data_IF_972238237067
#
_entry.id   IF_972238237067
#
_cell.length_a   1.000
_cell.length_b   1.000
_cell.length_c   1.000
_cell.angle_alpha   90.00
_cell.angle_beta   90.00
_cell.angle_gamma   90.00
#
_symmetry.space_group_name_H-M   'P 1'
#
loop_
_entity.id
_entity.type
_entity.pdbx_description
1 polymer ?
#
# COMPACT_ATOMS: atom_id res chain seq x y z
N UNK A 1 -2.87 37.75 -1.28
CA UNK A 1 -2.54 35.99 -1.12
C UNK A 1 -1.05 35.59 -0.67
N UNK A 2 -0.75 35.20 0.31
CA UNK A 2 0.47 34.96 0.63
C UNK A 2 1.13 33.70 -0.43
N UNK A 3 2.15 34.14 -0.69
CA UNK A 3 2.97 33.68 -1.87
C UNK A 3 3.66 31.69 -1.09
N UNK A 4 2.71 31.03 -2.09
CA UNK A 4 3.33 29.29 -1.25
C UNK A 4 4.48 29.38 -1.56
N UNK A 5 5.17 28.74 -0.39
CA UNK A 5 6.33 28.52 -0.04
C UNK A 5 6.86 26.71 0.42
N UNK A 6 6.23 26.27 -0.13
CA UNK A 6 6.57 24.85 -0.13
C UNK A 6 8.41 24.15 -1.05
N UNK A 7 9.14 24.03 0.30
CA UNK A 7 10.10 23.31 0.03
C UNK A 7 10.16 22.04 0.71
N UNK A 8 10.60 21.13 -0.68
CA UNK A 8 10.58 19.88 -0.24
C UNK A 8 11.53 19.22 0.90
N UNK A 9 11.50 18.88 2.01
CA UNK A 9 12.15 18.23 3.10
C UNK A 9 12.75 16.71 3.49
N UNK A 10 13.72 16.24 2.91
CA UNK A 10 14.58 14.78 2.37
C UNK A 10 14.50 14.25 3.94
N UNK A 11 14.84 15.33 5.00
CA UNK A 11 15.30 14.70 6.23
C UNK A 11 14.22 14.34 7.07
N UNK A 12 13.94 12.98 7.60
CA UNK A 12 13.04 12.06 8.41
C UNK A 12 13.76 12.71 9.63
N UNK A 13 12.63 12.66 10.44
CA UNK A 13 12.95 12.65 12.53
C UNK A 13 13.49 11.26 12.55
N UNK A 14 14.85 10.95 13.54
CA UNK A 14 15.06 9.74 13.66
C UNK A 14 14.51 9.20 14.92
N UNK A 15 13.11 9.90 15.11
CA UNK A 15 11.76 9.12 15.83
C UNK A 15 11.46 8.20 15.18
N UNK A 16 11.73 8.69 13.41
CA UNK A 16 10.73 7.31 12.30
C UNK A 16 11.79 6.93 11.55
N UNK A 17 12.94 7.05 11.80
CA UNK A 17 13.89 6.18 11.15
C UNK A 17 14.26 4.53 12.25
N UNK A 18 15.02 3.62 11.06
CA UNK A 18 14.98 2.20 11.93
C UNK A 18 15.94 2.85 13.29
N UNK A 19 15.29 1.77 14.57
CA UNK A 19 15.55 1.81 15.72
C UNK A 19 14.56 3.08 16.44
N UNK A 20 14.17 4.11 16.18
CA UNK A 20 13.70 4.99 16.35
C UNK A 20 12.01 4.46 17.06
N UNK A 21 11.66 5.11 17.95
CA UNK A 21 10.51 4.91 18.76
C UNK A 21 9.32 4.65 18.16
N UNK A 22 9.30 5.26 16.94
CA UNK A 22 7.91 5.57 16.03
C UNK A 22 7.97 5.12 14.74
N UNK A 23 8.80 4.25 14.97
CA UNK A 23 9.16 3.81 13.62
C UNK A 23 8.77 2.05 13.46
N UNK A 24 7.71 1.77 12.34
CA UNK A 24 7.46 0.69 11.66
C UNK A 24 7.75 0.53 10.62
N UNK A 25 7.64 -0.94 10.24
CA UNK A 25 7.75 -1.46 9.06
C UNK A 25 6.21 -1.26 7.97
N UNK A 26 6.13 -0.29 7.19
CA UNK A 26 4.32 -0.49 7.10
C UNK A 26 4.42 -1.24 5.81
N UNK A 27 2.94 -1.98 5.23
CA UNK A 27 2.85 -2.65 4.12
C UNK A 27 3.88 -2.17 2.41
N UNK A 28 3.81 -1.00 2.70
CA UNK A 28 4.42 0.36 1.53
C UNK A 28 5.73 0.40 1.14
N UNK A 29 6.65 0.42 2.64
CA UNK A 29 7.97 -0.03 3.22
C UNK A 29 8.45 -1.55 2.66
N UNK A 30 7.46 -2.05 2.59
CA UNK A 30 8.08 -3.67 1.87
C UNK A 30 7.98 -3.88 0.91
N UNK A 31 6.82 -3.51 0.38
CA UNK A 31 7.26 -2.96 -1.65
C UNK A 31 8.13 -2.30 -1.88
N UNK A 32 8.28 -1.25 -0.57
CA UNK A 32 9.55 -0.52 -1.26
C UNK A 32 11.37 -0.79 -1.18
N UNK A 33 10.95 -2.26 -0.25
CA UNK A 33 12.29 -2.72 0.21
C UNK A 33 12.44 -3.75 -1.52
N UNK A 34 11.04 -4.44 -1.89
CA UNK A 34 11.42 -4.55 -3.37
C UNK A 34 11.73 -4.22 -4.26
N UNK A 35 11.19 -2.62 -4.37
CA UNK A 35 11.71 -1.87 -5.53
C UNK A 35 13.26 -2.07 -5.44
N UNK A 36 13.85 -1.81 -4.63
CA UNK A 36 14.85 -1.39 -4.38
C UNK A 36 15.30 -1.19 -2.93
N UNK A 37 16.13 -1.96 -2.31
CA UNK A 37 16.82 -2.19 -0.67
C UNK A 37 17.61 -1.10 -0.23
N UNK A 38 18.14 -0.52 -1.36
CA UNK A 38 19.51 0.41 -1.39
C UNK A 38 18.77 1.48 -0.67
N UNK A 39 17.58 1.90 -1.74
CA UNK A 39 16.75 3.64 -1.21
C UNK A 39 15.75 3.33 0.09
N UNK A 40 15.31 2.31 0.34
CA UNK A 40 14.86 1.22 1.86
C UNK A 40 15.77 1.43 2.54
N UNK A 41 16.93 1.39 1.93
CA UNK A 41 18.22 1.57 3.75
C UNK A 41 18.12 3.53 3.34
N UNK A 42 18.49 3.85 2.76
CA UNK A 42 18.21 5.50 2.58
C UNK A 42 16.88 5.92 3.58
N UNK A 43 15.67 5.60 3.24
CA UNK A 43 14.60 6.23 3.49
C UNK A 43 14.82 5.52 5.70
N UNK A 44 14.86 4.80 5.36
CA UNK A 44 14.40 3.84 6.54
C UNK A 44 15.51 4.15 7.81
N UNK A 45 16.66 4.15 7.40
CA UNK A 45 18.15 3.69 8.44
C UNK A 45 18.82 5.21 8.51
N UNK A 46 19.25 6.05 7.34
CA UNK A 46 20.07 6.93 7.06
C UNK A 46 18.63 8.09 7.17
N UNK A 47 17.62 7.83 6.94
CA UNK A 47 16.73 8.95 6.93
C UNK A 47 16.40 10.31 6.04
N UNK A 48 16.70 9.66 4.81
CA UNK A 48 16.54 10.67 3.47
C UNK A 48 15.98 10.19 2.69
N UNK A 49 14.43 10.73 2.58
CA UNK A 49 13.26 10.33 2.14
C UNK A 49 13.50 10.94 0.34
N UNK A 50 12.76 9.98 -0.73
CA UNK A 50 12.57 10.25 -1.55
C UNK A 50 11.61 11.39 -1.76
N UNK A 51 11.76 12.41 -2.92
CA UNK A 51 10.59 13.17 -3.17
C UNK A 51 9.34 12.49 -3.51
N UNK A 52 8.09 12.77 -2.96
CA UNK A 52 6.87 12.07 -3.58
C UNK A 52 6.15 12.45 -4.65
N UNK A 53 4.55 11.88 -5.17
CA UNK A 53 4.13 11.96 -6.02
C UNK A 53 3.02 13.01 -5.62
N UNK A 54 2.35 13.56 -6.21
CA UNK A 54 1.27 14.19 -6.04
C UNK A 54 -0.14 13.59 -5.47
N UNK A 55 -0.83 13.91 -4.29
CA UNK A 55 -1.87 13.10 -4.48
C UNK A 55 -2.73 12.80 -5.63
N UNK A 56 -3.23 11.74 -5.75
CA UNK A 56 -4.68 11.27 -6.45
C UNK A 56 -5.84 11.23 -5.53
N UNK A 57 -6.31 12.87 -5.60
CA UNK A 57 -7.47 13.39 -5.08
C UNK A 57 -8.92 12.50 -5.74
N UNK A 58 -8.79 12.38 -6.57
CA UNK A 58 -10.16 11.51 -7.09
C UNK A 58 -10.17 10.52 -7.07
N UNK A 59 -9.25 9.61 -6.67
CA UNK A 59 -9.11 8.33 -5.81
C UNK A 59 -9.37 8.37 -4.86
N UNK A 60 -9.18 9.04 -3.87
CA UNK A 60 -9.14 8.82 -2.58
C UNK A 60 -10.98 9.54 -2.20
N UNK A 61 -11.18 10.39 -3.13
CA UNK A 61 -12.78 10.61 -3.17
C UNK A 61 -13.75 9.05 -3.35
N UNK A 62 -13.14 8.45 -4.20
CA UNK A 62 -13.74 7.43 -4.71
C UNK A 62 -13.50 6.43 -3.54
N UNK A 63 -12.68 6.04 -2.91
CA UNK A 63 -12.21 5.40 -1.50
C UNK A 63 -12.82 5.79 -0.60
N UNK A 64 -13.31 6.88 -0.06
CA UNK A 64 -13.93 7.55 1.06
C UNK A 64 -16.00 7.17 0.75
N UNK A 65 -16.00 7.38 -0.84
CA UNK A 65 -17.25 6.76 -0.73
C UNK A 65 -17.74 5.41 -1.02
N UNK A 66 -17.19 4.79 -1.35
CA UNK A 66 -16.76 3.43 -1.00
C UNK A 66 -16.68 2.88 0.34
N UNK A 67 -16.17 3.76 1.39
CA UNK A 67 -16.55 3.61 2.64
C UNK A 67 -17.48 3.65 3.46
N UNK A 68 -18.16 4.76 2.86
CA UNK A 68 -19.33 4.94 3.46
C UNK A 68 -20.21 4.48 2.88
N UNK A 69 -20.57 3.69 1.38
CA UNK A 69 -21.71 2.85 1.11
C UNK A 69 -21.20 1.48 2.07
N UNK A 70 -20.09 1.24 2.24
CA UNK A 70 -19.61 -0.33 2.63
C UNK A 70 -20.31 0.09 4.39
N UNK A 71 -20.04 1.12 4.75
CA UNK A 71 -20.46 1.36 6.19
C UNK A 71 -21.88 1.16 6.24
N UNK A 72 -22.74 1.81 5.45
CA UNK A 72 -24.49 0.96 5.86
C UNK A 72 -24.36 -0.15 5.46
N UNK A 73 -23.92 -1.13 5.25
CA UNK A 73 -24.22 -2.33 4.55
C UNK A 73 -23.37 -3.50 5.79
N UNK A 74 -22.84 -3.00 6.29
CA UNK A 74 -21.90 -3.38 7.51
C UNK A 74 -23.19 -2.59 9.13
N UNK A 75 -23.06 -1.49 9.06
CA UNK A 75 -24.39 -1.56 10.16
C UNK A 75 -25.61 -2.12 9.59
N UNK A 76 -26.06 -2.78 8.81
CA UNK A 76 -27.82 -3.32 8.42
C UNK A 76 -27.13 -4.81 8.66
N UNK A 77 -25.37 -5.53 8.41
CA UNK A 77 -25.53 -6.88 8.42
C UNK A 77 -25.68 -7.35 7.33
N UNK A 78 -25.47 -6.92 6.31
CA UNK A 78 -26.55 -7.57 5.20
C UNK A 78 -24.89 -7.31 3.69
N UNK A 79 -25.48 -8.08 3.11
CA UNK A 79 -24.24 -8.55 1.34
C UNK A 79 -24.49 -6.79 0.92
N UNK A 80 -23.72 -5.97 0.40
CA UNK A 80 -23.67 -5.20 -0.77
C UNK A 80 -23.82 -5.68 -1.58
N UNK A 81 -24.73 -4.85 -2.71
CA UNK A 81 -25.10 -5.69 -3.63
C UNK A 81 -24.16 -6.38 -4.97
N UNK A 82 -23.11 -5.82 -5.37
CA UNK A 82 -21.60 -6.23 -5.44
C UNK A 82 -21.39 -7.93 -4.95
N UNK A 83 -21.62 -8.08 -3.88
CA UNK A 83 -21.52 -9.42 -3.13
C UNK A 83 -22.56 -10.54 -3.83
N UNK A 84 -23.63 -9.72 -4.02
CA UNK A 84 -24.80 -10.40 -4.65
C UNK A 84 -24.91 -10.97 -5.89
N UNK A 85 -24.10 -9.82 -6.84
CA UNK A 85 -24.01 -9.80 -7.82
C UNK A 85 -22.84 -10.89 -8.32
N UNK A 86 -21.67 -11.25 -7.86
CA UNK A 86 -20.70 -12.33 -7.55
C UNK A 86 -20.97 -13.44 -6.99
N UNK A 87 -21.99 -13.48 -6.24
CA UNK A 87 -22.15 -14.66 -5.79
C UNK A 87 -20.87 -14.96 -4.50
N UNK A 88 -20.74 -13.94 -3.90
CA UNK A 88 -19.80 -13.94 -2.40
C UNK A 88 -20.86 -13.83 -1.17
N UNK A 89 -20.88 -14.89 -0.65
CA UNK A 89 -21.46 -15.07 0.44
C UNK A 89 -20.62 -14.73 2.01
N UNK A 90 -20.74 -12.97 2.19
CA UNK A 90 -19.90 -12.54 3.00
C UNK A 90 -20.90 -11.05 3.15
N UNK A 91 -21.01 -10.47 4.26
CA UNK A 91 -20.92 -9.42 4.93
C UNK A 91 -19.83 -8.33 5.37
N UNK A 92 -20.02 -7.07 4.96
CA UNK A 92 -19.37 -6.20 5.52
C UNK A 92 -19.30 -6.83 7.18
N UNK A 93 -17.23 -6.78 7.76
CA UNK A 93 -17.17 -7.35 8.86
C UNK A 93 -17.58 -6.11 10.20
N UNK A 94 -18.52 -6.53 11.20
CA UNK A 94 -18.05 -5.11 12.40
C UNK A 94 -17.35 -5.69 13.10
N UNK A 95 -16.66 -4.72 13.76
CA UNK A 95 -15.76 -5.19 14.69
C UNK A 95 -15.57 -3.58 15.34
N UNK A 96 -14.53 -3.52 16.74
CA UNK A 96 -14.89 -2.72 17.22
C UNK A 96 -13.06 -1.74 16.88
N UNK A 97 -12.20 -2.74 16.27
CA UNK A 97 -11.21 -1.86 15.65
C UNK A 97 -11.43 -1.43 14.40
N UNK A 98 -12.36 -1.93 14.06
CA UNK A 98 -12.30 -1.49 12.10
C UNK A 98 -11.95 0.16 12.03
N UNK A 99 -12.06 0.80 12.72
CA UNK A 99 -11.71 2.53 12.01
C UNK A 99 -10.18 2.62 12.56
N UNK A 100 -9.52 1.75 13.65
CA UNK A 100 -8.10 1.91 13.53
C UNK A 100 -7.25 1.20 12.58
N UNK A 101 -8.31 -0.04 11.96
CA UNK A 101 -7.72 -0.75 10.97
C UNK A 101 -7.75 -0.28 9.92
N UNK A 102 -8.65 0.72 9.68
CA UNK A 102 -8.57 1.64 7.97
C UNK A 102 -7.94 2.76 8.61
N UNK A 103 -7.54 3.25 9.53
CA UNK A 103 -6.73 4.55 9.84
C UNK A 103 -4.87 3.84 8.79
N UNK A 104 -4.26 4.79 7.83
CA UNK A 104 -3.27 4.56 7.43
C UNK A 104 -1.86 4.69 8.14
N UNK A 105 -2.39 5.91 9.40
CA UNK A 105 -1.12 5.82 10.51
C UNK A 105 -1.20 5.01 11.21
N UNK A 106 -2.09 4.05 11.62
CA UNK A 106 -2.24 3.06 12.82
C UNK A 106 -2.02 1.67 12.41
N UNK A 107 -3.15 1.31 11.30
CA UNK A 107 -3.55 0.23 10.72
C UNK A 107 -3.22 -0.97 12.19
N UNK A 108 -3.88 -2.34 11.36
CA UNK A 108 -3.47 -3.25 11.97
C UNK A 108 -2.25 -3.67 12.23
N UNK A 109 -1.59 -4.18 13.68
CA UNK A 109 0.12 -4.02 13.56
C UNK A 109 0.39 -5.26 14.05
N UNK A 110 1.51 -5.84 13.88
CA UNK A 110 2.10 -7.01 14.98
C UNK A 110 3.30 -7.08 14.71
N UNK A 111 3.90 -7.52 16.15
CA UNK A 111 5.19 -7.50 16.32
C UNK A 111 5.86 -9.25 16.05
N UNK A 112 6.74 -9.28 14.58
CA UNK A 112 7.02 -10.45 13.87
C UNK A 112 8.42 -11.03 15.36
N UNK A 113 8.30 -12.09 15.52
CA UNK A 113 9.07 -12.17 17.15
C UNK A 113 10.27 -12.61 16.63
N UNK A 114 10.68 -13.55 15.21
CA UNK A 114 12.26 -13.79 14.93
C UNK A 114 12.60 -12.57 14.60
N UNK A 115 12.03 -11.71 14.10
CA UNK A 115 13.02 -10.55 13.40
C UNK A 115 13.20 -9.45 14.60
N UNK A 116 12.08 -9.25 15.12
CA UNK A 116 11.52 -8.38 16.20
C UNK A 116 11.03 -6.59 15.66
N UNK A 117 10.88 -6.90 14.06
CA UNK A 117 10.12 -5.52 13.28
C UNK A 117 8.51 -5.54 13.90
N UNK A 118 7.80 -4.19 13.76
CA UNK A 118 6.59 -4.46 14.41
C UNK A 118 5.93 -3.89 12.63
N UNK A 119 5.40 -4.81 12.39
CA UNK A 119 4.69 -4.47 10.72
C UNK A 119 3.51 -4.09 11.17
N UNK A 120 3.23 -2.85 9.71
CA UNK A 120 1.61 -2.29 10.27
C UNK A 120 1.07 -1.91 8.73
N UNK A 121 -0.19 -2.03 8.31
CA UNK A 121 -0.98 -1.80 7.30
C UNK A 121 -2.62 -1.73 7.52
N UNK A 122 -2.75 -0.32 7.39
CA UNK A 122 -3.84 0.24 6.54
C UNK A 122 -5.03 -0.40 5.82
N UNK A 123 -6.32 -1.13 6.05
CA UNK A 123 -6.75 -2.24 5.37
C UNK A 123 -7.98 -0.95 4.58
N UNK A 124 -8.60 -0.80 3.39
CA UNK A 124 -9.60 -0.44 3.28
C UNK A 124 -10.92 -1.24 3.62
N UNK A 125 -11.18 -2.31 3.63
CA UNK A 125 -12.37 -2.72 4.02
C UNK A 125 -11.85 -4.65 4.67
N UNK A 126 -12.54 -5.28 5.19
CA UNK A 126 -12.59 -6.68 5.27
C UNK A 126 -13.95 -7.21 5.66
N UNK A 127 -14.34 -8.15 4.78
CA UNK A 127 -15.52 -8.58 4.71
C UNK A 127 -16.20 -10.49 5.81
N UNK A 128 -16.57 -10.97 6.21
CA UNK A 128 -17.25 -11.91 7.15
C UNK A 128 -17.45 -12.67 6.17
N UNK A 129 -17.27 -14.23 6.38
CA UNK A 129 -18.61 -15.41 6.15
C UNK A 129 -19.32 -15.78 6.75
N UNK A 130 -20.23 -16.66 6.94
CA UNK A 130 -20.83 -17.18 7.59
C UNK A 130 -20.25 -18.24 8.58
N UNK A 131 -19.41 -18.84 8.27
CA UNK A 131 -18.05 -19.61 8.65
C UNK A 131 -17.01 -18.32 9.59
N UNK A 132 -17.84 -17.40 9.78
CA UNK A 132 -16.61 -16.27 10.36
C UNK A 132 -15.07 -16.45 9.60
N UNK A 133 -15.01 -16.51 8.62
CA UNK A 133 -13.33 -16.28 8.06
C UNK A 133 -13.57 -14.56 7.53
N UNK A 134 -12.29 -14.19 7.64
CA UNK A 134 -12.17 -12.80 7.27
C UNK A 134 -11.78 -12.87 5.27
N UNK A 135 -12.29 -11.72 4.84
CA UNK A 135 -12.01 -11.77 3.55
C UNK A 135 -11.37 -10.37 3.34
N UNK A 136 -10.05 -10.14 3.05
CA UNK A 136 -9.39 -8.65 3.08
C UNK A 136 -10.07 -8.40 1.35
N UNK A 137 -10.41 -6.78 1.46
CA UNK A 137 -10.73 -5.73 0.66
C UNK A 137 -9.70 -4.81 0.62
N UNK A 138 -9.81 -4.68 -0.87
CA UNK A 138 -8.65 -2.85 -1.22
C UNK A 138 -9.93 -2.45 -2.41
N UNK A 139 -9.98 -1.22 -2.29
CA UNK A 139 -10.44 -0.41 -3.04
C UNK A 139 -9.61 0.19 -4.30
N UNK A 140 -10.08 0.06 -5.62
CA UNK A 140 -9.33 0.38 -6.89
C UNK A 140 -10.04 1.71 -7.46
N UNK A 141 -9.50 2.43 -7.97
CA UNK A 141 -10.01 3.54 -9.28
C UNK A 141 -9.44 3.95 -10.11
N UNK A 142 -9.59 3.49 -11.72
CA UNK A 142 -8.52 3.92 -12.92
C UNK A 142 -9.40 4.26 -13.85
N UNK A 143 -9.18 4.76 -15.00
CA UNK A 143 -9.51 4.87 -15.86
C UNK A 143 -8.95 4.21 -16.98
N UNK A 144 -8.98 2.82 -17.35
CA UNK A 144 -8.43 1.75 -18.57
C UNK A 144 -9.69 1.90 -19.32
N UNK A 145 -9.14 1.47 -20.68
CA UNK A 145 -10.08 1.17 -21.53
C UNK A 145 -10.24 -0.75 -21.39
N UNK A 146 -12.10 -0.97 -21.65
CA UNK A 146 -12.31 -2.36 -21.44
C UNK A 146 -12.84 -2.52 -19.71
N UNK A 147 -13.44 -3.49 -19.74
CA UNK A 147 -13.56 -4.12 -18.64
C UNK A 147 -12.93 -4.84 -17.24
N UNK A 148 -12.66 -4.73 -16.29
CA UNK A 148 -11.65 -4.97 -15.56
C UNK A 148 -11.83 -6.39 -14.68
N UNK A 149 -11.97 -7.04 -15.14
CA UNK A 149 -12.54 -8.64 -14.21
C UNK A 149 -11.76 -9.59 -13.71
N UNK A 150 -10.07 -9.19 -13.99
CA UNK A 150 -8.99 -10.09 -13.31
C UNK A 150 -8.20 -8.53 -13.48
N UNK A 151 -6.89 -9.49 -12.91
CA UNK A 151 -5.95 -8.89 -12.64
C UNK A 151 -4.50 -9.23 -13.94
N UNK A 152 -3.86 -7.80 -14.58
CA UNK A 152 -2.81 -8.22 -15.62
C UNK A 152 -1.68 -8.51 -14.93
N UNK A 153 -0.80 -8.11 -15.70
CA UNK A 153 0.64 -9.07 -15.17
C UNK A 153 2.00 -7.34 -15.72
N UNK A 154 1.25 -6.30 -14.72
CA UNK A 154 1.71 -5.04 -14.28
C UNK A 154 2.18 -5.14 -13.04
N UNK A 155 4.01 -4.19 -12.94
CA UNK A 155 4.42 -4.01 -11.22
C UNK A 155 3.13 -3.34 -10.68
N UNK A 156 2.11 -2.54 -11.00
CA UNK A 156 1.02 -2.22 -9.59
C UNK A 156 0.55 -3.37 -9.85
N UNK A 157 -0.46 -4.73 -10.35
CA UNK A 157 -1.23 -5.53 -10.05
C UNK A 157 -0.25 -6.53 -9.10
N UNK A 158 1.02 -6.36 -9.06
CA UNK A 158 1.89 -7.86 -8.11
C UNK A 158 2.03 -6.53 -6.80
N UNK A 159 2.16 -5.47 -7.05
CA UNK A 159 2.12 -4.97 -5.58
C UNK A 159 0.51 -4.54 -5.13
N UNK A 160 -0.18 -5.05 -5.82
CA UNK A 160 -2.03 -5.37 -4.86
C UNK A 160 -1.70 -6.65 -4.18
N UNK A 161 -1.29 -7.35 -5.06
CA UNK A 161 -1.13 -9.47 -4.69
C UNK A 161 -0.45 -9.18 -3.27
N UNK A 162 0.67 -8.95 -2.77
CA UNK A 162 1.41 -8.23 -1.98
C UNK A 162 0.85 -7.60 -0.73
N UNK A 163 -0.04 -6.11 -0.97
CA UNK A 163 -0.70 -5.50 -0.47
C UNK A 163 -1.75 -6.63 0.27
N UNK A 164 -2.76 -7.26 -0.43
CA UNK A 164 -3.19 -8.28 0.51
C UNK A 164 -3.07 -9.37 1.02
N UNK A 165 -1.78 -9.63 0.56
CA UNK A 165 -1.15 -10.96 1.35
C UNK A 165 -0.09 -10.30 2.73
N UNK A 166 -0.02 -9.12 2.68
CA UNK A 166 0.54 -8.25 4.07
C UNK A 166 -0.79 -8.06 4.85
N UNK A 167 -1.72 -8.09 4.35
CA UNK A 167 -2.85 -7.67 5.04
C UNK A 167 -3.99 -9.24 5.69
N UNK A 168 -3.72 -9.97 4.78
CA UNK A 168 -4.03 -11.38 5.41
C UNK A 168 -2.81 -12.05 6.65
N UNK A 169 -2.00 -11.59 6.46
CA UNK A 169 -0.98 -12.03 7.07
C UNK A 169 -1.19 -11.39 8.46
N UNK A 170 -1.30 -10.12 8.76
CA UNK A 170 -1.66 -9.23 9.83
C UNK A 170 -2.55 -9.47 10.82
N UNK A 171 -3.62 -10.01 9.68
CA UNK A 171 -5.10 -10.50 10.11
C UNK A 171 -4.79 -11.89 11.20
N UNK A 172 -4.04 -12.79 10.44
CA UNK A 172 -3.75 -13.89 10.71
C UNK A 172 -2.90 -14.50 12.09
N UNK A 173 -1.60 -13.54 12.00
CA UNK A 173 -1.07 -13.25 13.08
C UNK A 173 -1.38 -12.65 14.76
N UNK A 174 -3.11 -11.73 14.10
CA UNK A 174 -3.70 -11.05 15.10
C UNK A 174 -5.06 -12.34 15.66
N UNK A 175 -4.73 -13.45 15.12
CA UNK A 175 -5.65 -14.86 15.52
C UNK A 175 -7.14 -14.92 14.77
N UNK A 176 -7.21 -14.31 14.21
CA UNK A 176 -8.11 -14.21 12.90
C UNK A 176 -8.27 -15.30 11.55
N UNK A 177 -9.01 -16.16 11.60
CA UNK A 177 -9.13 -17.21 10.59
C UNK A 177 -9.33 -15.87 9.12
N UNK A 178 -8.60 -16.02 7.98
CA UNK A 178 -8.74 -15.62 6.46
C UNK A 178 -8.82 -16.06 5.48
N UNK A 179 -9.49 -15.92 4.34
CA UNK A 179 -9.84 -17.04 3.31
C UNK A 179 -8.58 -16.50 2.65
N UNK A 180 -7.60 -17.39 2.07
CA UNK A 180 -7.27 -17.47 1.02
C UNK A 180 -7.10 -16.27 -0.43
N UNK A 181 -8.48 -15.86 -0.63
CA UNK A 181 -9.01 -14.85 -1.66
C UNK A 181 -9.45 -13.62 -0.64
N UNK A 182 -8.49 -12.95 -1.22
CA UNK A 182 -9.32 -11.73 -1.71
C UNK A 182 -9.57 -11.11 -2.06
N UNK A 183 -10.67 -9.61 -2.06
CA UNK A 183 -10.71 -8.95 -3.24
C UNK A 183 -10.20 -7.54 -3.61
N UNK A 184 -10.62 -7.19 -4.74
CA UNK A 184 -10.31 -5.54 -5.06
C UNK A 184 -11.42 -5.08 -5.77
N UNK A 185 -12.21 -3.95 -5.09
CA UNK A 185 -13.11 -3.68 -5.89
C UNK A 185 -13.08 -2.51 -6.45
N UNK A 186 -12.98 -2.73 -8.04
CA UNK A 186 -12.63 -1.84 -8.35
C UNK A 186 -13.82 -0.85 -9.36
N UNK A 187 -13.47 0.35 -8.99
CA UNK A 187 -14.32 1.53 -9.91
C UNK A 187 -13.42 2.34 -11.17
N UNK A 188 -13.78 1.77 -12.71
CA UNK A 188 -13.34 2.04 -13.59
C UNK A 188 -13.85 2.97 -14.73
N UNK A 189 -13.50 4.20 -14.35
CA UNK A 189 -14.70 5.60 -15.06
C UNK A 189 -14.07 5.06 -16.69
N UNK A 190 -15.00 5.44 -17.51
CA UNK A 190 -15.34 5.00 -18.97
C UNK A 190 -15.12 6.48 -19.15
N UNK A 191 -13.54 6.27 -20.00
CA UNK A 191 -13.30 7.65 -21.11
C UNK A 191 -13.75 7.21 -22.60
N UNK A 192 -14.37 6.81 -22.86
CA UNK A 192 -15.43 6.29 -24.42
C UNK A 192 -16.04 7.41 -24.54
N UNK A 193 -16.88 8.12 -23.29
CA UNK A 193 -18.26 8.61 -23.23
C UNK A 193 -18.18 9.76 -24.15
N UNK A 194 -18.92 10.33 -25.53
CA UNK A 194 -18.53 11.72 -26.09
C UNK A 194 -18.00 12.70 -25.43
N UNK A 195 -18.34 12.92 -24.02
CA UNK A 195 -18.14 14.47 -23.03
C UNK A 195 -18.22 14.20 -21.76
N UNK A 196 -17.63 15.18 -21.27
CA UNK A 196 -17.49 15.00 -19.43
C UNK A 196 -18.80 15.48 -19.30
N UNK A 197 -19.36 16.32 -19.50
CA UNK A 197 -20.59 16.65 -18.64
C UNK A 197 -20.87 16.53 -17.47
N UNK A 198 -19.33 17.52 -16.64
CA UNK A 198 -19.23 17.27 -15.24
C UNK A 198 -19.52 16.20 -14.47
N UNK A 199 -19.08 14.64 -15.10
CA UNK A 199 -19.55 13.11 -14.42
C UNK A 199 -18.45 12.33 -14.94
N UNK A 200 -17.59 12.09 -14.16
CA UNK A 200 -17.20 10.50 -14.40
C UNK A 200 -18.04 9.10 -14.06
N UNK A 201 -18.53 8.46 -15.11
CA UNK A 201 -19.26 7.33 -15.11
C UNK A 201 -18.26 5.98 -14.79
N UNK A 202 -18.50 5.16 -13.43
CA UNK A 202 -17.64 3.83 -13.27
C UNK A 202 -18.56 2.88 -13.71
N UNK A 203 -17.77 1.99 -13.73
CA UNK A 203 -17.86 0.78 -14.10
C UNK A 203 -17.56 0.17 -12.84
N UNK A 204 -18.14 -0.73 -11.95
CA UNK A 204 -17.40 -1.30 -11.02
C UNK A 204 -17.67 -2.73 -10.76
N UNK A 205 -16.34 -3.29 -10.90
CA UNK A 205 -15.71 -4.78 -10.44
C UNK A 205 -15.56 -5.84 -9.76
N UNK A 206 -15.56 -6.92 -9.17
CA UNK A 206 -14.87 -7.40 -8.23
C UNK A 206 -14.18 -8.59 -8.30
N UNK A 207 -12.96 -8.55 -8.03
CA UNK A 207 -11.85 -8.80 -8.63
C UNK A 207 -10.77 -9.81 -7.74
N UNK A 208 -10.81 -11.18 -8.40
CA UNK A 208 -10.60 -11.76 -6.93
C UNK A 208 -9.14 -11.78 -7.29
N UNK A 209 -8.49 -11.88 -6.19
CA UNK A 209 -7.25 -11.72 -5.54
C UNK A 209 -6.39 -13.14 -4.87
N UNK A 210 -5.56 -14.02 -4.95
CA UNK A 210 -4.84 -14.53 -4.32
C UNK A 210 -3.67 -14.04 -3.15
N UNK A 211 -4.33 -13.72 -2.05
CA UNK A 211 -3.78 -13.20 -0.91
C UNK A 211 -2.27 -13.89 -0.24
N UNK A 212 -1.18 -14.49 -1.30
CA UNK A 212 -0.38 -15.57 -0.49
C UNK A 212 0.74 -14.77 0.51
N UNK A 213 1.09 -15.74 1.47
CA UNK A 213 1.79 -14.87 2.87
C UNK A 213 3.06 -15.79 2.77
N UNK A 214 3.13 -16.79 1.93
CA UNK A 214 4.16 -17.56 2.00
C UNK A 214 5.37 -16.45 1.74
N UNK A 215 6.06 -15.92 1.14
CA UNK A 215 6.94 -14.86 1.39
C UNK A 215 7.22 -14.08 2.08
N UNK A 216 6.34 -13.40 3.00
CA UNK A 216 6.12 -13.06 3.97
C UNK A 216 7.57 -12.92 5.11
N UNK A 217 7.68 -14.02 5.39
CA UNK A 217 8.37 -14.43 6.59
C UNK A 217 10.16 -14.23 6.44
N UNK A 218 10.29 -14.83 5.09
CA UNK A 218 11.33 -15.06 4.48
C UNK A 218 12.01 -13.40 4.39
N UNK A 219 10.95 -12.51 3.75
CA UNK A 219 10.85 -11.06 3.14
C UNK A 219 11.47 -10.34 4.12
N UNK A 220 10.94 -10.63 5.91
CA UNK A 220 11.12 -9.81 6.53
C UNK A 220 12.10 -10.28 7.25
N UNK A 221 12.53 -11.17 7.18
CA UNK A 221 14.33 -11.74 7.47
C UNK A 221 15.08 -10.62 6.97
N UNK A 222 14.81 -11.06 5.56
CA UNK A 222 15.51 -10.20 4.44
C UNK A 222 15.75 -8.26 4.57
N UNK A 223 14.55 -8.36 5.25
CA UNK A 223 14.64 -6.19 5.67
C UNK A 223 15.79 -6.36 6.46
N UNK A 224 15.24 -7.31 7.91
CA UNK A 224 15.95 -7.28 8.69
C UNK A 224 17.61 -7.09 8.84
N UNK A 225 17.85 -7.85 8.03
CA UNK A 225 19.34 -8.05 7.40
C UNK A 225 19.94 -6.54 6.54
N UNK A 226 18.97 -5.99 5.60
CA UNK A 226 19.31 -5.06 4.95
C UNK A 226 19.06 -3.73 5.93
N UNK A 227 18.55 -3.81 6.86
CA UNK A 227 18.20 -2.59 8.07
C UNK A 227 19.80 -2.97 8.67
N UNK A 228 20.37 -4.09 9.14
CA UNK A 228 21.36 -4.57 9.97
C UNK A 228 22.78 -4.05 9.88
N UNK A 229 23.03 -3.94 8.10
CA UNK A 229 23.66 -4.16 7.43
C UNK A 229 24.71 -2.52 7.56
N UNK A 230 26.09 -2.59 7.89
CA UNK A 230 26.68 -1.31 7.90
C UNK A 230 27.09 -1.08 6.18
N UNK A 231 27.34 -1.14 5.28
CA UNK A 231 27.46 -1.46 3.97
C UNK A 231 25.82 -0.95 3.24
N UNK A 232 26.09 -0.14 2.67
CA UNK A 232 24.80 0.34 1.59
C UNK A 232 24.33 -1.12 0.71
N UNK A 233 23.16 -1.77 0.76
CA UNK A 233 22.57 -2.73 -0.10
C UNK A 233 22.52 -2.34 -1.85
N UNK A 234 22.59 -3.59 -2.42
CA UNK A 234 22.50 -3.02 -4.07
C UNK A 234 21.30 -2.75 -4.51
N UNK A 235 21.83 -2.06 -5.74
CA UNK A 235 20.69 -1.12 -6.02
C UNK A 235 19.04 -2.02 -6.38
N UNK A 236 18.25 -2.19 -6.38
CA UNK A 236 17.07 -3.05 -7.12
C UNK A 236 16.79 -2.61 -8.53
N UNK A 237 16.73 -3.59 -9.13
CA UNK A 237 16.54 -3.17 -11.03
C UNK A 237 15.83 -2.23 -11.48
N UNK A 238 14.38 -2.11 -10.88
CA UNK A 238 13.79 -0.98 -11.31
C UNK A 238 13.43 0.10 -10.42
N UNK A 239 14.79 0.38 -9.80
CA UNK A 239 15.07 1.61 -9.01
C UNK A 239 15.11 2.65 -10.34
N UNK A 240 14.10 3.69 -10.38
CA UNK A 240 14.92 4.92 -11.26
C UNK A 240 15.50 6.31 -10.21
N UNK A 241 15.51 5.95 -8.96
CA UNK A 241 16.07 6.85 -8.05
C UNK A 241 17.38 7.04 -8.24
N UNK A 242 18.09 5.70 -7.75
CA UNK A 242 19.99 5.87 -7.54
C UNK A 242 20.38 5.76 -9.07
N UNK A 243 19.72 5.23 -10.12
CA UNK A 243 20.66 5.87 -11.05
C UNK A 243 20.44 7.57 -11.24
N UNK A 244 19.83 8.10 -10.80
CA UNK A 244 19.52 9.36 -11.39
C UNK A 244 20.01 9.82 -10.31
N UNK A 245 20.27 9.93 -8.94
CA UNK A 245 21.34 10.54 -7.80
C UNK A 245 22.74 9.66 -8.13
N UNK A 246 22.94 8.94 -8.55
CA UNK A 246 24.67 8.29 -8.88
C UNK A 246 24.90 9.45 -10.15
N UNK A 247 24.26 9.44 -11.31
CA UNK A 247 24.13 10.67 -12.56
C UNK A 247 24.79 12.03 -11.71
N UNK A 248 23.24 12.69 -11.26
CA UNK A 248 23.55 13.80 -10.85
C UNK A 248 24.66 13.72 -9.38
N UNK A 249 24.94 13.31 -8.71
CA UNK A 249 26.03 13.26 -7.71
C UNK A 249 27.32 13.45 -8.75
N UNK A 250 27.43 12.08 -9.05
CA UNK A 250 29.01 12.49 -10.28
C UNK A 250 29.25 13.48 -10.67
N UNK A 251 28.48 14.63 -11.08
CA UNK A 251 28.63 15.51 -12.04
C UNK A 251 28.85 16.83 -10.87
N UNK A 252 27.91 16.61 -10.06
CA UNK A 252 27.84 17.88 -8.47
C UNK A 252 29.25 17.87 -8.25
N UNK A 253 29.72 16.35 -7.87
CA UNK A 253 31.25 16.37 -7.05
C UNK A 253 32.56 16.99 -7.95
N UNK A 254 32.03 16.15 -9.34
CA UNK A 254 33.06 17.13 -10.66
C UNK A 254 33.18 18.87 -10.43
N UNK A 255 32.35 19.20 -10.23
CA UNK A 255 31.84 20.70 -10.05
C UNK A 255 32.81 21.30 -9.07
N UNK A 256 32.01 20.73 -7.45
CA UNK A 256 33.25 20.85 -6.26
C UNK A 256 34.57 19.91 -6.11
N UNK A 257 35.34 19.41 -6.81
CA UNK A 257 36.53 19.15 -6.96
C UNK A 257 37.19 20.43 -7.88
N UNK A 258 36.59 20.43 -9.11
CA UNK A 258 37.12 21.23 -10.16
C UNK A 258 37.13 23.15 -9.34
N UNK A 259 36.02 23.54 -9.06
CA UNK A 259 36.46 25.14 -7.96
C UNK A 259 37.30 24.46 -6.66
N UNK A 260 37.71 23.92 -6.35
CA UNK A 260 38.87 23.59 -5.22
C UNK A 260 40.23 23.59 -5.44
N UNK A 261 40.65 23.61 -6.71
CA UNK A 261 41.90 23.94 -7.17
C UNK A 261 41.82 25.70 -7.37
#
# INVERSE_FOLDING_TARGET
MAEYTYKYNPNRSAEWNYKGPKWKLSRSKIDFFFECPRCFYLDNVLGTKRPGFPSFNLNIAVDELFKNEFDKYRKEQKPHPIMLEYKVEAVPFEHKEMDTWRDPFVGIVHKHESTGLVVSGGVDDIWVTPDNKLIIVDYKSTSKEGKIDKLGDSPWEKQYTRQLGVYRWLLEQNGFEVEATGYLVYANADKALPSFDNKLIFETTLVPVEADVSWIDDTLTQIKDCLDQKDLPPCGEKCEFCPYREAAGKKLQAIHFANKK
#
